data_IF_807967824667
#
_entry.id   IF_807967824667
#
_cell.length_a   1.000
_cell.length_b   1.000
_cell.length_c   1.000
_cell.angle_alpha   90.00
_cell.angle_beta   90.00
_cell.angle_gamma   90.00
#
_symmetry.space_group_name_H-M   'P 1'
#
loop_
_entity.id
_entity.type
_entity.pdbx_description
1 polymer ?
#
# COMPACT_ATOMS: atom_id res chain seq x y z
N UNK A 1 -8.04 7.30 14.19
CA UNK A 1 -6.47 6.89 14.15
C UNK A 1 -5.95 7.41 13.33
N UNK A 2 -4.52 7.38 13.82
CA UNK A 2 -3.36 7.75 12.46
C UNK A 2 -2.63 6.91 12.47
N UNK A 3 -2.05 5.82 11.22
CA UNK A 3 -0.66 5.36 10.92
C UNK A 3 0.43 5.79 10.33
N UNK A 4 1.27 5.78 10.89
CA UNK A 4 2.72 6.10 9.83
C UNK A 4 3.36 5.57 8.98
N UNK A 5 3.28 5.51 8.01
CA UNK A 5 4.23 4.43 6.95
C UNK A 5 5.25 5.78 6.57
N UNK A 6 6.38 4.36 6.41
CA UNK A 6 7.55 5.35 6.58
C UNK A 6 8.79 4.42 5.42
N UNK A 7 9.05 5.00 4.33
CA UNK A 7 9.88 4.68 3.73
C UNK A 7 11.22 4.49 4.00
N UNK A 8 11.99 3.20 3.56
CA UNK A 8 13.39 3.22 3.95
C UNK A 8 14.56 3.34 2.69
N UNK A 9 15.60 3.62 2.99
CA UNK A 9 16.61 3.57 1.73
C UNK A 9 17.06 2.57 0.82
N UNK A 10 15.95 1.37 0.70
CA UNK A 10 16.05 -0.05 0.00
C UNK A 10 14.16 -0.11 -0.22
N UNK A 11 13.51 0.86 -0.28
CA UNK A 11 12.14 1.65 -0.90
C UNK A 11 10.93 0.08 0.18
N UNK A 12 11.40 -0.29 1.03
CA UNK A 12 10.61 -1.00 1.81
C UNK A 12 10.35 -0.19 2.70
N UNK A 13 8.51 -0.66 3.08
CA UNK A 13 7.96 0.27 3.82
C UNK A 13 7.51 -0.19 5.28
N UNK A 14 7.27 0.74 6.15
CA UNK A 14 7.22 0.38 7.80
C UNK A 14 6.19 1.11 8.71
N UNK A 15 5.41 -0.07 9.11
CA UNK A 15 3.51 0.52 9.48
C UNK A 15 3.65 0.77 10.33
N UNK A 16 3.51 1.99 11.40
CA UNK A 16 3.90 1.98 12.67
C UNK A 16 2.47 2.94 13.34
N UNK A 17 1.74 2.28 14.21
CA UNK A 17 0.90 2.72 15.24
C UNK A 17 1.35 3.00 16.63
N UNK A 18 1.46 4.28 16.92
CA UNK A 18 2.08 4.59 18.59
C UNK A 18 3.43 4.02 18.54
N UNK A 19 4.81 4.49 17.83
CA UNK A 19 5.73 3.52 17.54
C UNK A 19 5.76 1.90 17.64
N UNK A 20 4.42 1.21 17.94
CA UNK A 20 4.13 0.13 17.21
C UNK A 20 4.12 -0.25 16.04
N UNK A 21 5.11 -1.49 15.78
CA UNK A 21 5.87 -1.82 13.94
C UNK A 21 4.54 -2.84 13.90
N UNK A 22 3.42 -2.32 13.20
CA UNK A 22 2.08 -3.31 12.62
C UNK A 22 2.33 -4.17 11.42
N UNK A 23 3.09 -3.79 10.45
CA UNK A 23 3.40 -4.08 9.09
C UNK A 23 4.68 -3.60 8.80
N UNK A 24 5.44 -4.56 7.72
CA UNK A 24 6.27 -4.25 6.89
C UNK A 24 6.31 -4.57 5.64
N UNK A 25 6.78 -4.60 4.83
CA UNK A 25 6.81 -4.64 3.42
C UNK A 25 8.39 -4.70 2.63
N UNK A 26 8.94 -5.46 1.99
CA UNK A 26 10.32 -5.64 1.48
C UNK A 26 10.22 -6.03 0.03
N UNK A 27 11.43 -5.28 -0.60
CA UNK A 27 11.10 -6.34 -2.53
C UNK A 27 12.52 -6.53 -2.44
N UNK A 28 12.28 -7.71 -4.04
CA UNK A 28 13.22 -8.35 -3.89
C UNK A 28 13.09 -7.92 -5.48
N UNK A 29 14.15 -6.86 -5.72
CA UNK A 29 14.25 -7.22 -7.37
C UNK A 29 15.06 -7.98 -8.27
N UNK A 30 13.96 -8.31 -9.47
CA UNK A 30 14.80 -9.18 -10.30
C UNK A 30 15.63 -8.73 -11.87
N UNK A 31 16.19 -8.82 -12.48
CA UNK A 31 16.57 -8.62 -13.54
C UNK A 31 15.99 -8.61 -14.57
N UNK A 32 15.24 -9.66 -14.75
CA UNK A 32 13.84 -9.57 -15.53
C UNK A 32 12.42 -8.54 -15.41
N UNK A 33 12.90 -7.70 -14.44
CA UNK A 33 11.89 -6.42 -14.45
C UNK A 33 9.82 -7.47 -13.60
N UNK A 34 10.53 -8.77 -12.67
CA UNK A 34 9.86 -9.09 -11.90
C UNK A 34 10.07 -9.04 -10.57
N UNK A 35 9.72 -8.12 -10.15
CA UNK A 35 10.19 -7.52 -8.33
C UNK A 35 8.89 -8.65 -7.33
N UNK A 36 9.69 -8.83 -6.56
CA UNK A 36 8.62 -9.77 -5.36
C UNK A 36 8.37 -8.76 -4.73
N UNK A 37 7.09 -8.45 -4.28
CA UNK A 37 6.52 -7.64 -2.97
C UNK A 37 6.10 -8.72 -2.13
N UNK A 38 6.21 -8.21 -0.82
CA UNK A 38 6.37 -9.29 0.55
C UNK A 38 5.85 -8.08 1.68
N UNK A 39 4.93 -8.62 2.12
CA UNK A 39 4.48 -8.09 3.51
C UNK A 39 4.35 -8.75 4.53
N UNK A 40 4.56 -8.54 5.28
CA UNK A 40 4.83 -9.15 7.03
C UNK A 40 3.82 -8.21 7.89
N UNK A 41 3.56 -9.05 8.83
CA UNK A 41 3.08 -8.38 10.00
C UNK A 41 4.49 -7.67 11.29
N UNK A 42 4.17 -7.43 12.37
CA UNK A 42 5.08 -7.06 13.23
C UNK A 42 5.69 -7.98 14.05
N UNK A 43 5.12 -8.81 13.65
CA UNK A 43 6.11 -10.76 14.30
C UNK A 43 6.27 -11.51 12.91
N UNK A 44 7.04 -10.63 12.12
CA UNK A 44 7.93 -11.23 10.56
C UNK A 44 6.97 -12.78 10.05
N UNK A 45 5.72 -12.49 10.59
CA UNK A 45 4.49 -13.97 9.48
C UNK A 45 4.18 -13.37 7.93
N UNK A 46 4.76 -14.27 7.20
CA UNK A 46 4.00 -13.56 5.70
C UNK A 46 2.92 -13.43 5.56
N UNK A 47 2.17 -12.44 5.45
CA UNK A 47 1.15 -12.23 5.14
C UNK A 47 0.37 -12.42 3.46
N UNK A 48 1.38 -12.04 2.99
CA UNK A 48 1.08 -11.70 1.33
C UNK A 48 2.22 -11.56 0.43
N UNK A 49 2.31 -12.60 -0.57
CA UNK A 49 3.24 -12.34 -1.32
C UNK A 49 3.21 -12.13 -3.05
N UNK A 50 3.41 -10.70 -3.72
CA UNK A 50 2.79 -9.58 -4.64
C UNK A 50 4.40 -10.68 -5.85
N UNK A 51 3.72 -10.78 -6.83
CA UNK A 51 4.60 -10.46 -8.10
C UNK A 51 4.55 -9.57 -8.93
N UNK A 52 5.04 -8.52 -8.99
CA UNK A 52 4.82 -7.19 -9.75
C UNK A 52 5.43 -7.20 -11.67
N UNK A 53 4.40 -6.86 -12.40
CA UNK A 53 5.16 -7.02 -13.77
C UNK A 53 5.07 -5.23 -14.16
N UNK A 54 5.88 -4.76 -14.48
CA UNK A 54 6.03 -3.81 -15.07
C UNK A 54 5.59 -3.30 -16.68
N UNK A 55 4.79 -3.55 -16.84
CA UNK A 55 4.31 -3.12 -18.49
C UNK A 55 4.31 -1.87 -18.93
N UNK A 56 5.26 -1.77 -20.23
CA UNK A 56 5.71 -0.52 -20.02
C UNK A 56 3.91 0.35 -21.19
N UNK A 57 3.16 -0.01 -21.02
CA UNK A 57 1.67 0.36 -21.40
C UNK A 57 0.65 0.08 -20.84
N UNK A 58 0.84 -0.27 -19.88
CA UNK A 58 -0.58 -1.18 -18.93
C UNK A 58 -0.31 -0.89 -17.61
N UNK A 59 -1.37 -0.20 -16.82
CA UNK A 59 -1.25 -0.01 -15.21
C UNK A 59 -0.67 -1.65 -14.48
N UNK A 60 0.26 -1.12 -13.49
CA UNK A 60 0.72 -2.90 -12.83
C UNK A 60 0.05 -3.85 -12.31
N UNK A 61 0.35 -4.60 -12.85
CA UNK A 61 -0.14 -6.05 -12.60
C UNK A 61 0.41 -6.71 -11.53
N UNK A 62 -0.18 -6.74 -10.26
CA UNK A 62 0.31 -8.08 -8.96
C UNK A 62 -0.39 -8.77 -8.89
N UNK A 63 0.32 -9.91 -9.39
CA UNK A 63 -0.14 -11.07 -9.13
C UNK A 63 0.15 -11.87 -7.59
N UNK A 64 -0.62 -12.44 -6.81
CA UNK A 64 -0.84 -12.89 -5.98
C UNK A 64 -0.37 -14.22 -5.86
N UNK A 65 0.66 -14.57 -5.01
CA UNK A 65 1.80 -16.26 -5.15
C UNK A 65 1.62 -16.78 -3.61
N UNK A 66 1.54 -16.06 -2.81
CA UNK A 66 1.04 -16.20 -1.08
C UNK A 66 0.25 -15.32 -0.83
N UNK A 67 -1.24 -15.59 0.23
CA UNK A 67 -1.87 -15.25 0.64
C UNK A 67 -2.04 -15.53 2.36
N UNK A 68 -2.35 -15.11 3.24
CA UNK A 68 -2.79 -15.68 4.79
C UNK A 68 -4.10 -15.60 4.77
N UNK A 69 -4.88 -14.60 4.03
CA UNK A 69 -5.45 -13.78 4.07
C UNK A 69 -7.08 -13.54 2.83
N UNK A 70 -8.20 -13.54 2.88
CA UNK A 70 -8.89 -13.64 1.90
C UNK A 70 -8.95 -12.19 0.70
N UNK A 71 -8.11 -11.87 0.29
CA UNK A 71 -7.35 -11.15 -0.70
C UNK A 71 -7.87 -11.94 -2.35
N UNK A 72 -8.37 -11.34 -2.91
CA UNK A 72 -8.94 -11.77 -3.79
C UNK A 72 -7.99 -11.07 -4.86
N UNK A 73 -7.78 -9.57 -5.19
CA UNK A 73 -7.65 -8.83 -6.11
C UNK A 73 -6.95 -7.66 -5.52
N UNK A 74 -5.40 -7.16 -6.11
CA UNK A 74 -4.89 -5.78 -5.85
C UNK A 74 -4.72 -5.26 -7.37
N UNK A 75 -5.01 -4.36 -7.58
CA UNK A 75 -4.50 -2.87 -8.73
C UNK A 75 -3.84 -1.92 -7.66
N UNK A 76 -3.77 -1.18 -8.82
CA UNK A 76 -3.19 0.63 -8.26
C UNK A 76 -4.64 1.22 -7.76
N UNK A 77 -5.42 1.11 -8.77
CA UNK A 77 -6.89 1.65 -7.79
C UNK A 77 -7.77 0.80 -6.53
N UNK A 78 -7.56 -0.17 -6.52
CA UNK A 78 -8.52 -0.75 -5.54
C UNK A 78 -7.77 -2.59 -4.97
N UNK A 79 -8.77 -2.70 -3.93
CA UNK A 79 -8.08 -3.93 -3.31
C UNK A 79 -9.69 -4.82 -3.30
N UNK A 80 -9.73 -6.05 -3.20
CA UNK A 80 -11.03 -6.70 -3.27
C UNK A 80 -10.87 -8.09 -1.94
N UNK A 81 -11.48 -8.28 -1.26
CA UNK A 81 -11.41 -8.74 -0.40
C UNK A 81 -12.89 -9.19 0.24
N UNK A 82 -12.74 -10.94 0.00
CA UNK A 82 -13.98 -11.58 0.22
C UNK A 82 -15.05 -11.73 -1.08
N UNK A 83 -15.86 -11.91 -1.00
CA UNK A 83 -16.66 -11.75 -2.11
C UNK A 83 -17.41 -10.41 -2.52
N UNK A 84 -17.56 -9.70 -1.14
CA UNK A 84 -18.09 -8.29 -1.32
C UNK A 84 -17.43 -7.14 -0.84
N UNK A 85 -16.31 -7.08 -0.35
CA UNK A 85 -15.47 -6.05 0.12
C UNK A 85 -14.36 -5.45 -1.03
N UNK A 86 -14.85 -4.24 -1.60
CA UNK A 86 -13.79 -3.89 -2.09
C UNK A 86 -13.46 -2.20 -2.05
N UNK A 87 -12.38 -2.03 -1.78
CA UNK A 87 -11.98 -0.75 -1.24
C UNK A 87 -11.15 0.11 -2.36
N UNK A 88 -11.86 1.64 -2.88
CA UNK A 88 -10.87 2.08 -3.80
C UNK A 88 -10.26 3.12 -3.35
N UNK A 89 -9.14 3.24 -3.95
CA UNK A 89 -8.03 4.30 -4.20
C UNK A 89 -7.90 5.33 -4.84
N UNK A 90 -8.81 6.39 -4.46
CA UNK A 90 -9.02 7.43 -5.12
C UNK A 90 -7.99 8.58 -4.93
N UNK A 91 -7.02 8.65 -6.49
CA UNK A 91 -6.32 9.82 -6.24
C UNK A 91 -6.69 11.69 -6.11
N UNK A 92 -6.06 12.01 -5.17
CA UNK A 92 -6.81 13.34 -5.68
C UNK A 92 -5.74 14.14 -6.41
N UNK A 93 -6.62 14.46 -7.46
CA UNK A 93 -5.98 15.02 -8.64
C UNK A 93 -5.55 16.47 -9.03
N UNK A 94 -6.10 17.16 -7.92
CA UNK A 94 -5.36 18.94 -7.52
C UNK A 94 -3.82 19.06 -7.04
N UNK A 95 -3.22 19.68 -8.13
CA UNK A 95 -1.85 20.14 -7.65
C UNK A 95 -1.07 19.97 -7.25
N UNK A 96 0.03 18.83 -7.78
CA UNK A 96 1.41 18.34 -8.49
C UNK A 96 2.40 18.59 -7.20
N UNK A 97 2.29 18.69 -5.76
CA UNK A 97 3.03 18.34 -4.26
C UNK A 97 2.79 16.97 -3.70
N UNK A 98 1.41 17.19 -3.67
CA UNK A 98 1.32 15.96 -2.30
C UNK A 98 0.55 14.92 -3.10
N UNK A 99 0.81 13.57 -2.64
CA UNK A 99 0.39 12.14 -3.46
C UNK A 99 -1.11 12.02 -2.51
N UNK A 100 -2.00 12.53 -2.35
CA UNK A 100 -2.84 12.44 -1.00
C UNK A 100 -3.82 11.54 -1.92
N UNK A 101 -3.95 10.69 -1.13
CA UNK A 101 -5.44 9.38 -1.78
C UNK A 101 -6.42 9.32 -0.44
N UNK A 102 -7.60 8.87 -1.23
CA UNK A 102 -8.79 8.93 0.13
C UNK A 102 -9.17 7.38 0.02
N UNK A 103 -9.17 6.35 0.45
CA UNK A 103 -9.93 5.32 0.71
C UNK A 103 -11.88 5.21 0.23
N UNK A 104 -12.41 4.43 -0.56
CA UNK A 104 -13.88 4.46 -0.35
C UNK A 104 -14.63 2.96 0.13
N UNK A 105 -15.39 2.62 0.40
CA UNK A 105 -16.19 1.56 0.64
C UNK A 105 -17.39 1.92 0.11
N UNK A 106 -18.09 1.65 -0.89
CA UNK A 106 -19.09 1.84 -2.00
C UNK A 106 -18.69 3.79 -1.97
N UNK A 107 -19.77 4.10 -1.67
CA UNK A 107 -20.12 5.73 -1.95
C UNK A 107 -19.29 6.77 -0.77
N UNK A 108 -19.19 5.77 0.62
CA UNK A 108 -18.11 6.23 1.85
C UNK A 108 -16.79 6.19 1.83
N UNK A 109 -16.43 7.49 2.12
CA UNK A 109 -14.89 7.37 1.90
C UNK A 109 -14.77 7.09 3.88
N UNK A 110 -13.54 6.34 3.60
CA UNK A 110 -13.12 5.23 4.74
C UNK A 110 -11.77 5.70 5.97
N UNK A 111 -11.02 6.40 4.56
CA UNK A 111 -9.82 6.60 4.94
C UNK A 111 -9.31 7.59 4.09
N UNK A 112 -7.82 8.42 4.28
CA UNK A 112 -7.13 9.39 3.83
C UNK A 112 -5.67 9.08 3.55
N UNK A 113 -5.52 9.48 2.84
CA UNK A 113 -3.40 9.42 3.23
C UNK A 113 -2.93 10.90 2.86
N UNK A 114 -1.99 11.21 3.45
CA UNK A 114 -1.46 12.52 2.97
C UNK A 114 0.22 12.35 3.02
N UNK A 115 0.59 12.20 1.57
CA UNK A 115 2.00 12.36 1.77
C UNK A 115 2.62 13.22 1.02
N UNK A 116 3.79 13.78 1.80
CA UNK A 116 4.32 14.85 0.97
C UNK A 116 5.73 14.23 0.11
N UNK A 117 6.20 15.09 -0.78
CA UNK A 117 6.95 14.27 -1.63
C UNK A 117 8.65 14.95 -1.39
N UNK A 118 8.63 15.78 -0.70
CA UNK A 118 9.94 16.57 -0.81
C UNK A 118 11.18 16.56 0.68
N UNK A 119 10.64 15.64 1.31
CA UNK A 119 11.14 15.06 2.53
C UNK A 119 11.62 13.48 2.18
N UNK A 120 13.02 12.97 2.46
CA UNK A 120 13.60 12.02 2.75
C UNK A 120 13.68 11.72 4.37
N UNK A 121 13.24 11.06 4.67
CA UNK A 121 12.61 9.59 4.52
C UNK A 121 10.81 10.18 3.78
N UNK A 122 10.47 9.16 2.97
CA UNK A 122 9.08 9.41 2.77
C UNK A 122 8.30 8.67 4.27
N UNK A 123 7.42 9.56 3.73
CA UNK A 123 6.55 9.69 5.27
C UNK A 123 5.25 9.59 4.14
N UNK A 124 4.09 8.75 4.88
CA UNK A 124 2.60 8.44 4.41
C UNK A 124 2.08 8.61 6.01
N UNK A 125 0.99 9.49 5.60
CA UNK A 125 0.12 9.84 6.83
C UNK A 125 -1.43 8.83 6.63
N UNK A 126 -1.73 7.69 6.92
CA UNK A 126 -3.35 7.53 6.99
C UNK A 126 -3.89 8.06 8.15
N UNK A 127 -4.88 8.26 8.13
CA UNK A 127 -6.06 8.66 8.92
C UNK A 127 -7.35 7.68 8.49
N UNK A 128 -7.66 7.00 9.92
CA UNK A 128 -8.61 6.32 9.60
C UNK A 128 -10.07 6.76 10.35
N UNK A 129 -11.06 6.65 10.27
CA UNK A 129 -12.04 6.90 11.50
C UNK A 129 -12.49 5.81 12.34
N UNK A 130 -12.64 5.62 13.28
CA UNK A 130 -12.89 4.66 14.51
C UNK A 130 -13.54 3.11 13.93
N UNK A 131 -15.06 3.50 13.67
CA UNK A 131 -16.01 3.30 12.72
C UNK A 131 -15.59 2.37 11.73
N UNK A 132 -14.39 2.39 11.12
CA UNK A 132 -13.98 2.05 9.98
C UNK A 132 -12.30 0.92 9.99
N UNK A 133 -12.29 0.78 11.70
CA UNK A 133 -11.02 -0.29 11.81
C UNK A 133 -11.11 -1.26 11.45
N UNK A 134 -11.81 -1.90 11.05
CA UNK A 134 -11.85 -3.00 10.21
C UNK A 134 -11.62 -3.34 8.79
N UNK A 135 -10.97 -2.19 8.40
CA UNK A 135 -10.77 -2.14 7.25
C UNK A 135 -9.31 -1.76 6.82
N UNK A 136 -9.18 -1.14 8.12
CA UNK A 136 -7.28 -0.89 8.27
C UNK A 136 -6.21 -1.90 7.41
N UNK A 137 -6.41 -3.00 7.96
CA UNK A 137 -5.39 -3.75 7.13
C UNK A 137 -5.89 -4.31 5.97
N UNK A 138 -6.79 -4.12 5.59
CA UNK A 138 -6.82 -4.03 4.16
C UNK A 138 -6.25 -3.07 3.36
N UNK A 139 -6.37 -1.76 4.11
CA UNK A 139 -5.96 -0.60 3.06
C UNK A 139 -4.37 -0.29 3.35
N UNK A 140 -3.73 -0.81 5.02
CA UNK A 140 -2.71 -0.94 4.73
C UNK A 140 -2.11 -1.98 3.57
N UNK A 141 -2.44 -3.13 3.47
CA UNK A 141 -1.69 -4.07 2.88
C UNK A 141 -2.10 -4.24 1.48
N UNK A 142 -2.88 -2.76 0.43
CA UNK A 142 -2.95 -2.16 -0.41
C UNK A 142 -2.37 -1.28 -0.76
N UNK A 143 -1.88 -0.42 0.52
CA UNK A 143 -0.73 1.01 0.12
C UNK A 143 0.34 0.05 0.33
N UNK A 144 0.81 -1.02 0.89
CA UNK A 144 2.57 -1.78 1.29
C UNK A 144 2.24 -2.32 -0.58
N UNK A 145 1.01 -2.94 -0.74
CA UNK A 145 1.24 -3.78 -2.33
C UNK A 145 1.85 -2.64 -3.19
N UNK A 146 1.07 -1.11 -3.54
CA UNK A 146 1.03 -0.48 -4.78
C UNK A 146 2.32 0.78 -4.41
N UNK A 147 2.81 0.77 -3.04
CA UNK A 147 3.90 2.06 -3.06
C UNK A 147 5.38 1.26 -2.79
N UNK A 148 5.32 -0.22 -2.33
CA UNK A 148 6.68 -0.71 -2.09
C UNK A 148 7.18 -0.73 -3.47
N UNK A 149 9.15 -0.46 -3.55
CA UNK A 149 9.55 0.01 -4.39
C UNK A 149 9.11 0.83 -5.85
N UNK A 150 8.26 1.90 -5.24
CA UNK A 150 7.84 3.04 -6.27
C UNK A 150 8.64 4.08 -5.70
N UNK A 151 10.07 3.99 -6.22
CA UNK A 151 11.32 4.86 -6.38
C UNK A 151 10.19 6.56 -6.98
N UNK A 152 9.92 7.19 -6.24
CA UNK A 152 9.96 8.90 -6.26
C UNK A 152 11.22 9.55 -7.32
N UNK A 153 12.65 8.88 -6.68
CA UNK A 153 13.85 9.11 -7.82
C UNK A 153 13.26 8.48 -9.05
N UNK A 154 12.48 8.72 -9.73
CA UNK A 154 12.80 9.04 -11.44
C UNK A 154 13.76 10.09 -11.57
N UNK A 155 14.91 9.99 -11.38
CA UNK A 155 16.16 10.90 -11.83
C UNK A 155 15.50 10.64 -13.58
#
# INVERSE_FOLDING_TARGET
MKIEIIEDKKQSLFVYNNDELLFYSVIKFNWLRRNSIKIFDGNDNLIIELKTYESPFRSSKYKIQFQDENIQIITEDYISVDENIILKNNRSTFLSFNQNCFYTYGENKVAETKQKLWNSPQKIILNIDEKYLSFLKFIVIHILSTKTGSNSNSD
#
